data_IF_440428048641
#
_entry.id   IF_440428048641
#
_cell.length_a   1.000
_cell.length_b   1.000
_cell.length_c   1.000
_cell.angle_alpha   90.00
_cell.angle_beta   90.00
_cell.angle_gamma   90.00
#
_symmetry.space_group_name_H-M   'P 1'
#
loop_
_entity.id
_entity.type
_entity.pdbx_description
1 polymer ?
#
# COMPACT_ATOMS: atom_id res chain seq x y z
N UNK A 1 15.77 11.18 -3.69
CA UNK A 1 15.85 12.27 -2.14
C UNK A 1 14.61 13.02 -2.25
N UNK A 2 14.27 14.08 -3.26
CA UNK A 2 13.65 14.84 -3.21
C UNK A 2 12.59 14.24 -4.38
N UNK A 3 12.36 13.86 -5.01
CA UNK A 3 10.62 13.64 -5.33
C UNK A 3 9.99 12.57 -4.32
N UNK A 4 10.99 12.16 -3.57
CA UNK A 4 10.42 11.34 -2.44
C UNK A 4 9.92 11.99 -1.59
N UNK A 5 10.98 13.17 -1.05
CA UNK A 5 10.48 14.16 -0.03
C UNK A 5 9.68 15.01 -0.95
N UNK A 6 9.50 15.37 -2.28
CA UNK A 6 7.92 16.27 -2.60
C UNK A 6 6.94 15.35 -2.34
N UNK A 7 7.28 14.38 -2.39
CA UNK A 7 5.45 13.37 -2.37
C UNK A 7 5.13 13.48 -0.62
N UNK A 8 6.28 13.20 -0.07
CA UNK A 8 5.97 13.47 1.77
C UNK A 8 5.66 14.82 1.87
N UNK A 9 6.05 15.55 1.30
CA UNK A 9 6.16 17.01 1.47
C UNK A 9 4.77 17.96 0.87
N UNK A 10 4.36 16.99 -0.22
CA UNK A 10 3.33 17.06 -0.65
C UNK A 10 1.64 17.06 0.80
N UNK A 11 2.22 16.11 1.59
CA UNK A 11 1.63 15.75 2.82
C UNK A 11 2.09 16.61 3.81
N UNK A 12 1.13 18.45 3.47
CA UNK A 12 1.50 19.44 4.78
C UNK A 12 1.03 18.83 5.67
N UNK A 13 2.11 19.31 7.08
CA UNK A 13 1.00 18.56 8.50
C UNK A 13 0.86 19.54 9.00
N UNK A 14 0.16 20.65 8.61
CA UNK A 14 -0.14 21.88 8.71
C UNK A 14 -1.72 21.34 9.81
N UNK A 15 -1.48 20.82 11.28
CA UNK A 15 -2.12 21.14 12.23
C UNK A 15 -2.57 19.86 12.48
N UNK A 16 -3.46 19.06 13.90
CA UNK A 16 -3.05 18.03 14.99
C UNK A 16 -4.65 17.26 13.86
N UNK A 17 -5.37 17.60 13.54
CA UNK A 17 -6.08 17.17 12.26
C UNK A 17 -6.03 16.40 11.14
N UNK A 18 -4.92 17.31 10.92
CA UNK A 18 -4.18 16.90 9.19
C UNK A 18 -3.87 15.17 9.63
N UNK A 19 -2.62 15.56 10.49
CA UNK A 19 -2.09 14.51 11.34
C UNK A 19 -3.01 13.44 11.85
N UNK A 20 -3.89 13.33 12.28
CA UNK A 20 -5.18 12.22 12.32
C UNK A 20 -5.71 11.42 11.51
N UNK A 21 -6.12 12.26 10.55
CA UNK A 21 -6.26 12.26 9.55
C UNK A 21 -5.75 10.98 8.49
N UNK A 22 -3.97 11.72 8.33
CA UNK A 22 -3.33 10.89 7.93
C UNK A 22 -2.96 9.48 8.09
N UNK A 23 -2.85 9.67 9.90
CA UNK A 23 -2.40 8.50 10.35
C UNK A 23 -3.66 7.14 10.00
N UNK A 24 -5.21 7.77 10.37
CA UNK A 24 -5.83 7.00 10.29
C UNK A 24 -6.42 6.48 8.45
N UNK A 25 -5.83 7.14 7.71
CA UNK A 25 -5.91 6.66 6.35
C UNK A 25 -4.52 5.64 6.20
N UNK A 26 -3.53 6.09 6.41
CA UNK A 26 -2.22 5.05 6.39
C UNK A 26 -2.42 3.76 7.28
N UNK A 27 -3.02 3.45 8.88
CA UNK A 27 -3.71 2.53 9.13
C UNK A 27 -4.71 1.94 8.34
N UNK A 28 -5.54 2.42 7.84
CA UNK A 28 -6.30 1.58 6.77
C UNK A 28 -5.56 1.16 5.26
N UNK A 29 -4.90 1.50 5.02
CA UNK A 29 -4.20 1.52 3.84
C UNK A 29 -2.82 -0.15 4.16
N UNK A 30 -2.79 0.22 4.86
CA UNK A 30 -1.82 -1.28 5.73
C UNK A 30 -1.95 -2.26 5.71
N UNK A 31 -2.97 -2.01 6.60
CA UNK A 31 -4.34 -2.80 7.81
C UNK A 31 -4.69 -3.60 6.20
N UNK A 32 -5.38 -3.36 5.46
CA UNK A 32 -6.16 -3.84 3.91
C UNK A 32 -4.70 -4.57 2.97
N UNK A 33 -3.90 -4.03 3.48
CA UNK A 33 -2.47 -4.73 2.33
C UNK A 33 -2.03 -6.06 2.81
N UNK A 34 -1.95 -5.64 4.82
CA UNK A 34 -1.58 -7.24 5.05
C UNK A 34 -1.96 -8.06 5.32
N UNK A 35 -4.06 -7.63 5.20
CA UNK A 35 -4.93 -8.57 5.90
C UNK A 35 -5.00 -9.22 4.45
N UNK A 36 -4.75 -8.21 3.32
CA UNK A 36 -5.02 -9.02 1.80
C UNK A 36 -3.60 -10.63 1.46
N UNK A 37 -2.85 -10.30 1.91
CA UNK A 37 -1.98 -10.95 2.17
C UNK A 37 -2.14 -12.33 3.04
N UNK A 38 -2.89 -12.24 4.23
CA UNK A 38 -3.03 -12.70 5.00
C UNK A 38 -4.21 -13.83 4.00
N UNK A 39 -5.21 -13.17 3.80
CA UNK A 39 -6.47 -14.06 3.10
C UNK A 39 -5.93 -15.01 2.09
N UNK A 40 -5.00 -14.02 1.13
CA UNK A 40 -4.14 -14.84 0.30
C UNK A 40 -3.90 -16.04 0.57
N UNK A 41 -2.91 -16.37 1.20
CA UNK A 41 -2.64 -17.47 1.90
C UNK A 41 -3.08 -18.63 2.71
N UNK A 42 -4.33 -18.02 3.30
CA UNK A 42 -5.44 -18.73 4.10
C UNK A 42 -5.99 -19.52 2.54
N UNK A 43 -6.43 -18.95 1.74
CA UNK A 43 -7.16 -19.28 0.42
C UNK A 43 -6.25 -20.24 -0.36
N UNK A 44 -4.92 -20.35 -0.27
CA UNK A 44 -4.33 -21.26 -1.30
C UNK A 44 -3.49 -22.38 0.06
N UNK A 45 -4.39 -22.31 0.93
CA UNK A 45 -3.75 -23.44 1.80
C UNK A 45 -3.14 -23.02 3.05
N UNK A 46 -2.62 -21.96 3.30
CA UNK A 46 -1.67 -21.76 4.75
C UNK A 46 -2.67 -20.77 5.72
N UNK A 47 -2.93 -21.53 7.02
CA UNK A 47 -3.76 -21.08 8.17
C UNK A 47 -2.90 -20.39 8.99
N UNK A 48 -1.35 -20.35 8.94
CA UNK A 48 -0.81 -19.56 9.70
C UNK A 48 -1.00 -18.40 10.46
N UNK A 49 -1.97 -17.35 9.76
CA UNK A 49 -2.12 -15.79 9.33
C UNK A 49 -3.32 -15.72 10.36
N UNK A 50 -4.50 -17.11 10.14
CA UNK A 50 -5.28 -17.29 10.78
C UNK A 50 -5.45 -17.38 12.09
N UNK A 51 -4.57 -18.26 12.42
CA UNK A 51 -4.55 -18.82 13.78
C UNK A 51 -3.96 -18.20 14.70
N UNK A 52 -3.09 -17.13 13.76
CA UNK A 52 -1.98 -16.30 15.03
C UNK A 52 -2.88 -15.16 15.08
N UNK A 53 -4.45 -14.86 14.58
CA UNK A 53 -5.35 -14.18 14.74
C UNK A 53 -4.83 -12.65 14.04
N UNK A 54 -3.65 -13.03 12.99
CA UNK A 54 -3.57 -11.73 12.09
C UNK A 54 -4.43 -11.57 10.56
N UNK A 55 -5.63 -12.37 10.66
CA UNK A 55 -6.28 -12.39 9.38
C UNK A 55 -7.11 -11.05 10.04
N UNK A 56 -7.09 -10.30 10.10
CA UNK A 56 -8.49 -8.95 10.69
C UNK A 56 -7.94 -7.74 10.08
N UNK A 57 -8.87 -6.88 10.09
CA UNK A 57 -9.03 -5.74 9.52
C UNK A 57 -8.78 -4.30 11.28
N UNK A 58 -8.63 -5.04 12.62
CA UNK A 58 -8.01 -4.51 13.51
C UNK A 58 -6.79 -3.77 13.18
N UNK A 59 -6.28 -2.39 12.74
CA UNK A 59 -4.78 -2.09 12.64
C UNK A 59 -4.07 -2.35 13.75
N UNK A 60 -4.48 -2.29 14.88
CA UNK A 60 -3.62 -2.76 16.05
C UNK A 60 -2.83 -3.69 15.96
N UNK A 61 -2.96 -4.99 15.48
CA UNK A 61 -2.71 -6.20 14.93
C UNK A 61 -1.99 -6.27 14.15
N UNK A 62 -1.78 -4.62 12.91
CA UNK A 62 -0.73 -4.82 12.11
C UNK A 62 0.54 -3.85 12.70
N UNK A 63 0.27 -3.15 13.50
CA UNK A 63 1.31 -2.09 13.93
C UNK A 63 2.39 -2.49 14.58
N UNK A 64 3.68 -2.05 13.87
CA UNK A 64 5.15 -2.46 14.39
C UNK A 64 5.50 -1.52 15.37
N UNK A 65 5.56 -1.23 16.77
CA UNK A 65 6.11 -0.28 17.63
C UNK A 65 7.79 0.22 17.38
N UNK A 66 8.98 -0.70 16.73
CA UNK A 66 10.02 -0.32 16.07
C UNK A 66 9.78 0.46 14.92
N UNK A 67 8.41 0.03 13.94
CA UNK A 67 8.72 0.86 12.58
C UNK A 67 7.50 2.15 12.69
N UNK A 68 6.86 2.46 14.27
CA UNK A 68 6.51 3.73 14.32
C UNK A 68 7.18 4.15 15.15
N UNK A 69 8.17 4.11 15.34
CA UNK A 69 9.28 4.78 16.01
C UNK A 69 10.38 5.48 14.76
N UNK A 70 10.51 4.61 14.19
CA UNK A 70 11.34 5.18 12.77
C UNK A 70 10.86 6.34 11.71
N UNK A 71 9.03 5.65 11.78
CA UNK A 71 8.23 6.74 11.26
C UNK A 71 8.62 7.88 11.77
N UNK A 72 8.43 7.96 13.11
CA UNK A 72 8.86 9.10 14.21
C UNK A 72 9.72 9.97 14.07
N UNK A 73 10.75 9.38 14.01
CA UNK A 73 12.25 10.08 13.85
C UNK A 73 13.16 10.26 12.62
N UNK A 74 12.39 9.23 11.54
CA UNK A 74 13.20 9.22 9.96
C UNK A 74 11.86 9.16 8.89
N UNK A 75 11.35 9.27 9.52
CA UNK A 75 9.96 9.31 8.30
C UNK A 75 9.62 8.57 7.55
N UNK A 76 10.67 7.20 7.97
CA UNK A 76 10.18 5.53 7.29
C UNK A 76 10.05 4.72 8.84
N UNK A 77 8.99 4.19 8.56
CA UNK A 77 9.02 2.79 9.06
C UNK A 77 7.77 1.97 8.39
N UNK A 78 7.68 0.56 9.19
CA UNK A 78 6.97 -0.29 8.52
C UNK A 78 6.18 -1.28 9.21
N UNK A 79 5.14 -1.56 9.19
CA UNK A 79 4.28 -2.71 9.63
C UNK A 79 4.67 -3.95 10.18
N UNK A 80 4.19 -4.44 11.18
CA UNK A 80 4.45 -5.94 11.27
C UNK A 80 3.76 -6.64 10.48
N UNK A 81 4.30 -7.60 9.83
CA UNK A 81 4.46 -8.44 8.48
C UNK A 81 3.34 -9.20 9.19
N UNK A 82 2.36 -9.85 8.38
CA UNK A 82 1.33 -11.02 8.14
C UNK A 82 2.27 -12.34 8.16
N UNK A 83 2.55 -13.53 8.98
CA UNK A 83 3.57 -14.30 8.83
C UNK A 83 2.84 -15.68 7.85
N UNK A 84 3.61 -16.12 7.29
CA UNK A 84 3.06 -16.71 6.13
C UNK A 84 4.22 -17.79 5.96
N UNK A 85 3.73 -19.68 5.71
CA UNK A 85 4.20 -20.67 6.30
C UNK A 85 4.67 -20.90 4.53
N UNK A 86 5.35 -21.33 3.75
CA UNK A 86 5.35 -21.92 2.63
C UNK A 86 5.36 -23.17 2.20
N UNK A 87 5.57 -24.22 3.16
CA UNK A 87 5.31 -25.21 3.68
C UNK A 87 4.14 -26.12 3.21
N UNK A 88 2.74 -24.53 3.96
CA UNK A 88 1.46 -25.28 3.19
C UNK A 88 1.01 -24.79 2.42
N UNK A 89 1.73 -24.51 1.35
CA UNK A 89 1.16 -24.41 -0.20
C UNK A 89 1.68 -25.25 -0.60
N UNK A 90 0.60 -25.87 -1.44
CA UNK A 90 0.66 -26.82 -3.02
C UNK A 90 1.56 -26.52 -3.98
N UNK A 91 1.97 -25.35 -4.16
CA UNK A 91 3.21 -25.15 -4.93
C UNK A 91 3.91 -23.90 -4.41
N UNK A 92 4.74 -24.23 -3.31
CA UNK A 92 5.61 -23.12 -2.53
C UNK A 92 6.00 -22.00 -2.71
N UNK A 93 6.08 -21.96 -4.37
CA UNK A 93 6.77 -20.61 -4.90
C UNK A 93 5.64 -19.82 -5.54
N UNK A 94 5.08 -20.82 -5.95
CA UNK A 94 3.83 -19.61 -6.75
C UNK A 94 3.03 -19.37 -5.85
N UNK A 95 2.67 -19.93 -4.58
CA UNK A 95 2.10 -19.57 -3.70
C UNK A 95 2.32 -18.52 -2.82
N UNK A 96 3.61 -18.51 -2.87
CA UNK A 96 4.47 -17.18 -1.77
C UNK A 96 4.41 -15.81 -3.24
N UNK A 97 4.58 -16.01 -3.91
CA UNK A 97 4.21 -15.25 -5.16
C UNK A 97 2.79 -14.58 -5.54
N UNK A 98 1.76 -15.48 -5.47
CA UNK A 98 0.36 -14.98 -5.31
C UNK A 98 -0.07 -14.32 -3.97
N UNK A 99 0.37 -14.82 -3.19
CA UNK A 99 0.55 -13.96 -1.37
C UNK A 99 0.95 -12.87 -1.67
N UNK A 100 2.22 -12.27 -1.77
CA UNK A 100 3.42 -11.03 -2.28
C UNK A 100 2.07 -10.12 -3.25
N UNK A 101 1.58 -10.85 -4.72
CA UNK A 101 1.00 -10.22 -5.37
C UNK A 101 -0.06 -9.32 -4.55
N UNK A 102 -1.02 -10.29 -3.52
CA UNK A 102 -2.54 -9.43 -3.15
C UNK A 102 -2.40 -7.87 -2.17
N UNK A 103 -1.19 -7.86 -1.42
CA UNK A 103 -0.96 -6.55 -1.29
C UNK A 103 -0.91 -5.83 -1.81
N UNK A 104 -0.04 -5.72 -2.72
CA UNK A 104 0.14 -4.92 -3.85
C UNK A 104 -1.54 -4.40 -4.70
N UNK A 105 -2.17 -5.67 -5.31
CA UNK A 105 -3.29 -5.49 -5.86
C UNK A 105 -4.72 -4.69 -5.21
N UNK A 106 -4.62 -5.73 -3.52
CA UNK A 106 -5.16 -5.07 -2.56
C UNK A 106 -5.48 -2.94 -3.09
N UNK A 107 -4.28 -2.70 -2.63
CA UNK A 107 -3.77 -1.16 -2.71
C UNK A 107 -4.41 -0.45 -4.01
N UNK A 108 -4.15 -1.39 -5.14
CA UNK A 108 -4.53 -0.39 -6.07
C UNK A 108 -6.18 -0.76 -6.21
N UNK A 109 -6.63 -1.51 -5.60
CA UNK A 109 -8.26 -1.72 -5.66
C UNK A 109 -8.87 -0.80 -4.60
N UNK A 110 -8.25 -0.35 -3.50
CA UNK A 110 -8.67 0.88 -2.55
C UNK A 110 -8.43 1.74 -3.06
N UNK A 111 -7.48 2.18 -3.45
CA UNK A 111 -6.84 3.48 -4.08
C UNK A 111 -7.98 4.05 -4.98
N UNK A 112 -8.42 2.95 -6.00
CA UNK A 112 -9.74 2.88 -7.34
C UNK A 112 -11.01 3.34 -6.55
N UNK A 113 -11.15 2.73 -5.49
CA UNK A 113 -12.15 2.93 -4.47
C UNK A 113 -12.29 4.41 -3.62
N UNK A 114 -11.62 4.34 -3.74
CA UNK A 114 -10.73 5.92 -3.00
C UNK A 114 -11.35 7.25 -3.91
N UNK A 115 -10.94 6.78 -5.51
CA UNK A 115 -10.94 7.86 -6.51
C UNK A 115 -12.50 8.23 -6.70
N UNK A 116 -13.50 6.56 -6.55
CA UNK A 116 -14.38 6.94 -6.85
C UNK A 116 -15.54 7.37 -5.91
N UNK A 117 -15.31 7.49 -4.81
CA UNK A 117 -15.48 8.19 -3.50
C UNK A 117 -15.33 9.17 -3.62
N UNK A 118 -13.49 9.89 -3.58
CA UNK A 118 -13.88 11.27 -3.91
C UNK A 118 -14.08 12.09 -5.20
N UNK A 119 -14.93 11.65 -6.26
CA UNK A 119 -15.22 12.29 -7.50
C UNK A 119 -17.00 12.38 -7.14
N UNK A 120 -17.34 11.49 -6.30
CA UNK A 120 -18.95 11.77 -5.70
C UNK A 120 -18.81 12.21 -4.54
N UNK A 121 -18.08 13.16 -3.72
CA UNK A 121 -17.72 13.70 -2.56
C UNK A 121 -17.71 14.92 -3.40
N UNK A 122 -17.09 15.25 -4.98
CA UNK A 122 -17.13 16.66 -5.20
C UNK A 122 -18.30 16.74 -5.93
N UNK A 123 -18.52 16.06 -6.51
CA UNK A 123 -20.15 15.58 -6.94
C UNK A 123 -20.84 16.26 -6.23
N UNK A 124 -20.95 16.09 -5.10
CA UNK A 124 -22.08 16.60 -3.63
C UNK A 124 -21.53 18.37 -3.78
N UNK A 125 -20.01 18.11 -3.11
CA UNK A 125 -19.55 19.99 -2.65
C UNK A 125 -20.38 20.74 -3.82
N UNK A 126 -20.18 20.61 -5.23
CA UNK A 126 -20.71 21.49 -6.35
C UNK A 126 -22.03 21.80 -5.93
N UNK A 127 -23.05 20.42 -5.93
CA UNK A 127 -24.48 20.62 -5.84
C UNK A 127 -25.14 21.14 -4.66
N UNK A 128 -24.17 21.00 -3.23
CA UNK A 128 -25.30 20.95 -2.14
C UNK A 128 -24.10 21.28 -1.37
N UNK A 129 -23.17 22.00 -1.37
CA UNK A 129 -21.98 22.45 -0.59
C UNK A 129 -21.99 21.15 0.50
N UNK A 130 -21.10 21.69 1.61
CA UNK A 130 -20.55 21.01 2.36
C UNK A 130 -20.14 21.85 4.34
N UNK A 131 -19.52 21.31 4.93
CA UNK A 131 -19.09 21.71 5.82
C UNK A 131 -17.92 21.19 6.43
N UNK A 132 -17.19 21.68 7.55
CA UNK A 132 -15.75 20.97 7.87
C UNK A 132 -15.98 19.00 8.26
N UNK A 133 -16.95 18.62 7.89
CA UNK A 133 -17.28 17.16 7.88
C UNK A 133 -16.56 16.81 6.60
N UNK A 134 -17.65 17.68 5.32
CA UNK A 134 -17.24 16.85 3.83
C UNK A 134 -15.86 17.22 3.54
N UNK A 135 -15.26 18.33 4.18
CA UNK A 135 -13.78 18.25 3.88
C UNK A 135 -13.37 17.68 4.54
N UNK A 136 -12.87 17.35 5.24
CA UNK A 136 -12.77 16.48 6.19
C UNK A 136 -12.66 14.79 5.46
N UNK A 137 -13.75 14.42 5.30
CA UNK A 137 -13.71 13.37 4.43
C UNK A 137 -13.30 12.89 2.95
N UNK A 138 -13.04 14.76 2.53
CA UNK A 138 -12.46 14.69 1.56
C UNK A 138 -11.30 13.73 1.38
N UNK A 139 -10.37 15.05 2.16
CA UNK A 139 -9.30 14.51 2.36
C UNK A 139 -8.38 13.61 3.07
N UNK A 140 -9.72 12.96 3.58
CA UNK A 140 -9.20 11.16 4.50
C UNK A 140 -9.01 10.50 3.30
N UNK A 141 -10.18 10.63 1.90
CA UNK A 141 -10.13 9.42 0.82
C UNK A 141 -9.19 10.13 -0.01
N UNK A 142 -8.47 11.68 -0.17
CA UNK A 142 -7.39 11.93 -0.87
C UNK A 142 -6.24 11.17 -0.24
N UNK A 143 -5.61 11.30 1.21
CA UNK A 143 -4.68 10.32 1.67
C UNK A 143 -4.80 8.60 1.47
N UNK A 144 -6.00 8.18 1.57
CA UNK A 144 -6.37 6.86 1.25
C UNK A 144 -6.21 6.27 -0.35
N UNK A 145 -6.48 7.41 -1.48
CA UNK A 145 -5.84 7.29 -2.71
C UNK A 145 -4.36 7.08 -2.81
N UNK A 146 -3.92 8.06 -2.56
CA UNK A 146 -1.98 8.80 -2.81
C UNK A 146 -1.44 7.12 -1.93
N UNK A 147 -1.94 7.26 -0.52
CA UNK A 147 -1.26 6.39 0.02
C UNK A 147 -1.11 4.88 -1.00
N UNK A 148 -2.32 4.79 -0.67
CA UNK A 148 -2.65 3.26 -1.65
C UNK A 148 -2.30 2.62 -2.79
N UNK A 149 -1.80 4.47 -3.81
CA UNK A 149 -1.36 4.01 -4.69
C UNK A 149 0.45 3.78 -4.32
N UNK A 150 0.78 5.07 -3.80
CA UNK A 150 2.34 4.43 -2.94
C UNK A 150 2.72 3.45 -2.97
N UNK A 151 1.92 2.51 -1.58
CA UNK A 151 2.11 1.66 -1.40
C UNK A 151 1.97 0.12 -2.44
N UNK A 152 1.12 0.22 -3.34
CA UNK A 152 1.13 -0.90 -4.76
C UNK A 152 1.97 -0.55 -5.17
N UNK A 153 2.85 0.54 -5.31
CA UNK A 153 4.13 0.82 -7.35
C UNK A 153 4.88 0.26 -5.90
N UNK A 154 5.47 0.74 -4.42
CA UNK A 154 6.63 0.81 -4.05
C UNK A 154 6.87 -0.94 -3.63
N UNK A 155 5.35 -1.82 -3.45
CA UNK A 155 5.42 -2.88 -3.48
C UNK A 155 5.72 -3.95 -4.29
N UNK A 156 5.66 -3.79 -5.49
CA UNK A 156 5.54 -4.37 -6.85
C UNK A 156 7.13 -4.29 -7.06
N UNK A 157 7.77 -3.48 -6.53
CA UNK A 157 9.72 -3.07 -7.18
C UNK A 157 10.27 -4.60 -6.57
N UNK A 158 10.64 -4.72 -7.79
CA UNK A 158 11.62 -6.14 -7.68
C UNK A 158 12.82 -6.14 -6.47
N UNK A 159 13.21 -5.90 -5.52
CA UNK A 159 13.97 -5.34 -4.69
C UNK A 159 13.63 -6.04 -3.34
N UNK A 160 14.34 -6.81 -2.49
CA UNK A 160 13.82 -7.28 -1.51
C UNK A 160 14.39 -6.17 -0.36
N UNK A 161 13.37 -6.23 1.06
CA UNK A 161 12.10 -6.86 1.77
C UNK A 161 10.68 -7.06 0.84
N UNK A 162 10.25 -6.26 -0.24
CA UNK A 162 9.39 -5.97 -0.76
C UNK A 162 8.57 -6.89 -1.80
N UNK A 163 7.58 -7.46 -1.70
CA UNK A 163 6.26 -8.41 -2.00
C UNK A 163 7.04 -8.43 -3.90
N UNK A 164 7.33 -7.25 -4.42
CA UNK A 164 7.57 -7.69 -5.90
C UNK A 164 9.29 -8.17 -6.38
N UNK A 165 9.62 -8.84 -5.05
CA UNK A 165 10.93 -9.36 -5.09
C UNK A 165 10.30 -11.19 -4.76
N UNK A 166 9.77 -11.14 -4.34
CA UNK A 166 9.00 -12.85 -4.32
C UNK A 166 7.97 -13.31 -5.86
N UNK A 167 7.55 -12.27 -5.80
CA UNK A 167 7.30 -12.29 -7.61
C UNK A 167 8.86 -12.83 -7.99
N UNK A 168 9.08 -11.89 -8.29
CA UNK A 168 10.51 -12.41 -9.51
C UNK A 168 10.96 -13.61 -8.95
N UNK A 169 11.30 -13.73 -8.11
CA UNK A 169 12.15 -14.23 -7.38
C UNK A 169 11.20 -15.99 -8.07
N UNK A 170 10.05 -16.00 -7.74
CA UNK A 170 9.33 -17.54 -8.12
C UNK A 170 9.54 -17.76 -9.92
N UNK A 171 9.84 -16.87 -10.48
CA UNK A 171 9.29 -17.18 -12.07
C UNK A 171 11.29 -17.60 -12.34
N UNK A 172 11.86 -17.62 -11.20
CA UNK A 172 13.62 -17.99 -11.57
C UNK A 172 13.31 -19.82 -11.08
N UNK A 173 14.52 -20.35 -11.69
CA UNK A 173 15.26 -21.83 -11.17
C UNK A 173 15.14 -21.62 -9.41
N UNK A 174 14.68 -23.08 -9.53
CA UNK A 174 14.99 -23.61 -8.09
C UNK A 174 16.34 -22.95 -7.23
N UNK A 175 17.01 -23.26 -8.25
CA UNK A 175 18.66 -22.79 -7.56
C UNK A 175 18.86 -21.49 -7.07
N UNK A 176 18.52 -20.37 -8.55
CA UNK A 176 18.57 -19.16 -8.33
C UNK A 176 17.52 -18.21 -7.26
N UNK A 177 16.55 -19.11 -7.49
CA UNK A 177 15.30 -18.84 -6.17
C UNK A 177 16.19 -19.22 -4.41
N UNK A 178 16.79 -20.03 -4.33
CA UNK A 178 17.39 -20.59 -2.94
C UNK A 178 18.45 -19.74 -3.14
N UNK A 179 19.32 -19.20 -3.62
CA UNK A 179 20.50 -18.11 -3.44
C UNK A 179 19.93 -17.00 -3.46
N UNK A 180 19.02 -16.40 -3.86
CA UNK A 180 18.25 -15.15 -3.57
C UNK A 180 17.74 -15.08 -1.99
N UNK A 181 16.89 -15.83 -1.92
CA UNK A 181 16.66 -15.94 -0.57
C UNK A 181 17.50 -15.98 0.61
N UNK A 182 18.36 -16.27 0.69
CA UNK A 182 19.53 -16.41 1.00
C UNK A 182 20.02 -14.96 1.43
N UNK A 183 20.25 -14.28 0.21
CA UNK A 183 20.29 -12.85 0.32
C UNK A 183 19.55 -11.78 0.46
N UNK A 184 18.55 -12.18 0.40
CA UNK A 184 17.08 -11.29 1.41
C UNK A 184 17.53 -10.88 2.42
N UNK A 185 18.23 -11.19 3.77
CA UNK A 185 18.36 -10.62 4.74
C UNK A 185 19.28 -8.98 4.14
N UNK A 186 19.80 -9.05 3.63
CA UNK A 186 20.57 -7.77 2.99
C UNK A 186 20.00 -6.81 2.00
N UNK A 187 18.74 -7.25 2.12
CA UNK A 187 17.65 -6.47 1.37
C UNK A 187 17.39 -5.38 2.05
N UNK A 188 17.28 -5.07 3.01
CA UNK A 188 16.71 -3.75 4.03
C UNK A 188 17.61 -3.15 3.68
N UNK A 189 18.96 -3.24 3.73
CA UNK A 189 20.30 -2.56 3.62
C UNK A 189 20.30 -1.51 2.25
N UNK A 190 20.05 -3.17 1.03
CA UNK A 190 20.01 -2.43 -0.57
C UNK A 190 18.86 -1.04 -0.39
N UNK A 191 17.78 -1.37 -0.08
CA UNK A 191 16.64 -0.62 -0.13
C UNK A 191 16.81 0.11 0.48
N UNK A 192 17.59 0.59 1.47
CA UNK A 192 17.87 2.04 2.44
C UNK A 192 18.98 2.78 1.65
N UNK A 193 19.88 1.88 1.14
CA UNK A 193 21.01 2.70 0.05
C UNK A 193 20.07 3.38 -1.21
N UNK A 194 19.39 2.30 -1.85
CA UNK A 194 18.69 2.84 -2.76
C UNK A 194 17.56 4.34 -2.64
N UNK A 195 17.17 4.22 -1.51
CA UNK A 195 16.19 5.55 -0.44
C UNK A 195 17.25 6.54 -0.43
N UNK A 196 18.49 6.30 -0.03
CA UNK A 196 19.05 7.46 0.55
C UNK A 196 19.95 7.90 -0.74
N UNK A 197 20.38 7.47 -1.48
CA UNK A 197 20.44 7.97 -2.82
C UNK A 197 19.43 8.62 -3.98
N UNK A 198 18.37 8.07 -3.76
CA UNK A 198 17.34 8.57 -4.46
C UNK A 198 16.91 7.77 -5.79
N UNK A 199 17.84 6.80 -6.39
CA UNK A 199 17.59 6.46 -7.49
C UNK A 199 16.86 5.60 -7.85
N UNK A 200 15.79 5.29 -6.49
CA UNK A 200 14.56 4.54 -7.34
C UNK A 200 13.28 5.85 -7.71
N UNK A 201 13.76 7.28 -6.90
CA UNK A 201 12.58 8.14 -6.60
C UNK A 201 11.85 8.34 -7.90
N UNK A 202 12.90 8.94 -8.82
CA UNK A 202 12.27 8.93 -10.55
C UNK A 202 11.39 7.79 -10.71
N UNK A 203 11.71 6.43 -10.62
CA UNK A 203 10.89 5.58 -11.42
C UNK A 203 10.01 4.74 -10.94
N UNK A 204 9.37 5.47 -9.24
CA UNK A 204 8.50 5.22 -8.37
C UNK A 204 7.61 6.28 -8.46
N UNK A 205 8.00 7.43 -8.64
CA UNK A 205 7.38 8.75 -8.92
C UNK A 205 6.03 8.45 -10.50
N UNK A 206 6.89 7.92 -11.33
CA UNK A 206 6.51 8.00 -12.42
C UNK A 206 5.75 7.05 -12.74
N UNK A 207 5.44 5.86 -11.77
CA UNK A 207 4.73 4.34 -11.76
C UNK A 207 3.38 4.91 -11.18
N UNK A 208 3.92 6.02 -10.09
CA UNK A 208 2.95 6.40 -9.00
C UNK A 208 1.60 7.20 -9.98
N UNK A 209 2.19 8.13 -10.46
CA UNK A 209 1.75 8.74 -11.74
C UNK A 209 0.98 8.78 -12.45
N UNK A 210 2.04 7.68 -13.14
CA UNK A 210 0.96 7.00 -14.57
C UNK A 210 -0.36 6.09 -13.79
N UNK A 211 -0.38 5.53 -12.35
CA UNK A 211 -1.57 4.89 -11.68
C UNK A 211 -2.10 5.86 -11.40
N UNK A 212 -1.96 6.86 -10.92
CA UNK A 212 -3.16 7.21 -10.31
C UNK A 212 -3.99 8.57 -11.56
N UNK A 213 -3.59 8.36 -12.96
CA UNK A 213 -4.22 9.13 -13.86
C UNK A 213 -4.92 7.83 -14.45
N UNK A 214 -4.62 6.61 -14.26
CA UNK A 214 -5.50 5.65 -15.12
C UNK A 214 -6.24 5.78 -13.76
N UNK A 215 -6.16 5.46 -12.62
CA UNK A 215 -7.79 5.35 -12.19
C UNK A 215 -8.63 6.48 -12.00
N UNK A 216 -7.47 7.51 -12.28
CA UNK A 216 -9.54 9.29 -11.94
C UNK A 216 -9.66 8.83 -13.17
N UNK A 217 -9.25 8.71 -14.54
CA UNK A 217 -9.78 8.18 -15.31
C UNK A 217 -10.97 7.11 -15.50
N UNK A 218 -10.68 6.07 -14.86
CA UNK A 218 -11.27 4.91 -14.59
C UNK A 218 -12.77 5.39 -13.43
N UNK A 219 -12.10 6.01 -12.96
CA UNK A 219 -12.88 6.32 -11.42
C UNK A 219 -13.98 7.85 -11.81
N UNK A 220 -14.28 8.93 -12.62
CA UNK A 220 -14.83 9.95 -13.15
C UNK A 220 -16.02 9.63 -13.01
N UNK A 221 -17.00 8.49 -13.29
CA UNK A 221 -18.03 7.90 -13.33
C UNK A 221 -18.64 8.52 -12.32
N UNK A 222 -18.43 8.28 -10.86
CA UNK A 222 -18.55 8.28 -9.09
C UNK A 222 -18.89 10.12 -9.69
N UNK A 223 -18.32 10.85 -10.58
CA UNK A 223 -18.77 12.31 -10.31
C UNK A 223 -20.13 12.27 -11.71
N UNK A 224 -19.88 11.96 -13.00
CA UNK A 224 -20.55 11.90 -14.36
C UNK A 224 -22.08 11.53 -14.35
N UNK A 225 -21.84 10.56 -13.71
CA UNK A 225 -23.37 9.38 -13.39
C UNK A 225 -24.56 9.90 -12.41
N UNK A 226 -23.86 10.90 -11.15
CA UNK A 226 -24.71 11.60 -10.45
C UNK A 226 -24.87 12.91 -11.54
N UNK A 227 -23.91 13.67 -12.03
CA UNK A 227 -24.65 14.64 -12.57
C UNK A 227 -25.42 14.57 -13.96
N UNK A 228 -25.30 13.64 -14.26
CA UNK A 228 -26.59 12.86 -15.31
C UNK A 228 -27.92 12.64 -14.89
N UNK A 229 -28.01 12.27 -13.15
CA UNK A 229 -29.47 11.75 -12.75
C UNK A 229 -30.12 13.15 -12.14
N UNK A 230 -29.28 13.91 -11.95
CA UNK A 230 -29.82 15.68 -11.44
C UNK A 230 -29.29 16.61 -11.74
#
# INVERSE_FOLDING_TARGET
>A
MDAFRAWLGQLQFDGVWQTVVLVAASLLCITFHETCHGWAAYKLGDPTAKRMGRLTLNPLRHVDLSGLIMMALFRFGWAKPVPVDMRNFKNPKAGMALTALAGPVSNVVLAYIAVVILNFLFFWLDHFGGGWLWTGLVQFFIYVEIISAGLAVFNVFPIPPLDGSKVLFALLSDRAYDKLMRYERYGMGLLMLLLITGLIDTPLAAMRDWLLQGLGYLGQWGYTLPNMLF
#
